data_IF_138842630459
#
_entry.id   IF_138842630459
#
_cell.length_a   1.000
_cell.length_b   1.000
_cell.length_c   1.000
_cell.angle_alpha   90.00
_cell.angle_beta   90.00
_cell.angle_gamma   90.00
#
_symmetry.space_group_name_H-M   'P 1'
#
loop_
_entity.id
_entity.type
_entity.pdbx_description
1 polymer ?
#
# COMPACT_ATOMS: atom_id res chain seq x y z
N UNK A 1 -17.47 -4.76 -9.83
CA UNK A 1 -16.75 -5.03 -8.74
C UNK A 1 -15.79 -5.68 -8.28
N UNK A 2 -15.00 -5.45 -7.37
CA UNK A 2 -13.70 -7.04 -7.17
C UNK A 2 -14.27 -7.41 -5.92
N UNK A 3 -13.57 -8.20 -5.96
CA UNK A 3 -13.82 -9.26 -4.83
C UNK A 3 -12.66 -8.83 -3.43
N UNK A 4 -13.18 -8.88 -2.37
CA UNK A 4 -12.04 -8.65 -1.21
C UNK A 4 -11.63 -10.07 -1.19
N UNK A 5 -10.59 -9.50 -1.17
CA UNK A 5 -9.38 -11.32 -0.87
C UNK A 5 -8.89 -11.52 0.51
N UNK A 6 -8.24 -10.13 1.01
CA UNK A 6 -7.69 -10.03 2.26
C UNK A 6 -7.85 -8.61 2.54
N UNK A 7 -7.82 -8.52 3.75
CA UNK A 7 -7.94 -7.09 4.65
C UNK A 7 -7.05 -7.22 6.19
N UNK A 8 -6.02 -6.45 6.40
CA UNK A 8 -5.51 -6.68 7.38
C UNK A 8 -4.73 -5.19 8.07
N UNK A 9 -4.64 -4.80 8.52
CA UNK A 9 -4.32 -3.77 9.60
C UNK A 9 -2.51 -3.36 9.91
N UNK A 10 -2.10 -2.44 9.57
CA UNK A 10 -0.31 -2.15 9.38
C UNK A 10 -0.52 -1.00 10.47
N UNK A 11 0.57 -1.35 11.29
CA UNK A 11 1.05 0.19 12.29
C UNK A 11 1.89 0.73 11.47
N UNK A 12 2.17 1.88 11.18
CA UNK A 12 3.23 1.96 10.56
C UNK A 12 3.87 3.14 11.20
N UNK A 13 5.36 2.80 11.26
CA UNK A 13 6.34 3.77 12.02
C UNK A 13 7.45 3.79 11.39
N UNK A 14 7.87 5.29 10.96
CA UNK A 14 8.77 5.48 9.97
C UNK A 14 8.45 4.83 8.09
N UNK A 15 9.46 4.02 7.82
CA UNK A 15 8.76 3.93 6.31
C UNK A 15 8.26 2.43 6.77
N UNK A 16 7.32 1.47 6.47
CA UNK A 16 6.00 0.42 6.88
C UNK A 16 5.98 -0.04 4.91
N UNK A 17 6.53 -1.54 4.70
CA UNK A 17 5.92 -2.13 3.77
C UNK A 17 4.64 -2.30 3.75
N UNK A 18 3.54 -1.94 3.16
CA UNK A 18 1.66 -2.24 3.00
C UNK A 18 1.34 -3.56 1.97
N UNK A 19 2.27 -3.38 1.05
CA UNK A 19 2.65 -4.64 0.01
C UNK A 19 3.57 -5.03 -0.51
N UNK A 20 3.58 -6.24 -1.23
CA UNK A 20 5.38 -6.35 -1.87
C UNK A 20 6.52 -6.45 -1.10
N UNK A 21 6.55 -6.58 0.97
CA UNK A 21 7.37 -6.47 1.62
C UNK A 21 7.47 -7.64 1.87
N UNK A 22 8.67 -8.61 2.44
CA UNK A 22 9.18 -9.44 2.88
C UNK A 22 8.32 -10.24 3.94
N UNK A 23 7.50 -9.18 4.55
CA UNK A 23 6.25 -10.24 5.25
C UNK A 23 4.91 -10.02 4.88
N UNK A 24 4.51 -9.75 3.35
CA UNK A 24 3.26 -9.89 2.63
C UNK A 24 3.80 -10.04 1.38
N UNK A 25 3.14 -11.90 1.12
CA UNK A 25 2.96 -12.45 0.52
C UNK A 25 2.47 -11.73 -1.28
N UNK A 26 3.07 -12.28 -2.62
CA UNK A 26 2.35 -11.32 -3.71
C UNK A 26 1.75 -12.38 -4.16
N UNK A 27 0.88 -12.79 -3.28
CA UNK A 27 0.10 -14.10 -3.94
C UNK A 27 -1.03 -13.63 -4.96
N UNK A 28 -1.10 -12.07 -5.17
CA UNK A 28 -2.52 -11.61 -5.75
C UNK A 28 -1.94 -10.26 -7.31
N UNK A 29 -0.71 -10.77 -6.69
CA UNK A 29 0.06 -9.47 -7.82
C UNK A 29 -0.31 -9.05 -9.55
N UNK A 30 -1.38 -9.80 -10.26
CA UNK A 30 -1.63 -9.37 -11.93
C UNK A 30 -2.66 -8.52 -11.97
N UNK A 31 -3.33 -8.47 -10.91
CA UNK A 31 -4.79 -7.90 -11.41
C UNK A 31 -5.72 -7.76 -9.78
N UNK A 32 -4.35 -6.99 -8.86
CA UNK A 32 -4.82 -6.17 -7.78
C UNK A 32 -5.52 -4.91 -7.45
N UNK A 33 -5.86 -4.27 -6.37
CA UNK A 33 -6.20 -2.89 -5.90
C UNK A 33 -5.75 -3.18 -4.77
N UNK A 34 -4.85 -2.39 -3.78
CA UNK A 34 -4.69 -2.10 -2.88
C UNK A 34 -5.17 -0.97 -2.11
N UNK A 35 -6.30 -1.13 -1.31
CA UNK A 35 -7.18 -0.04 -0.58
C UNK A 35 -6.30 0.49 0.57
N UNK A 36 -5.83 1.80 0.62
CA UNK A 36 -5.12 1.45 1.97
C UNK A 36 -6.21 2.84 2.57
N UNK A 37 -6.46 2.91 3.83
CA UNK A 37 -7.43 3.68 4.33
C UNK A 37 -6.98 4.22 5.68
N UNK A 38 -6.78 5.51 6.36
CA UNK A 38 -5.76 6.18 7.59
C UNK A 38 -7.01 5.76 8.63
N UNK A 39 -7.44 4.91 9.22
CA UNK A 39 -8.55 4.25 10.21
C UNK A 39 -8.34 5.22 11.63
N UNK A 40 -6.50 5.81 12.08
CA UNK A 40 -6.90 6.28 13.16
C UNK A 40 -6.58 7.89 13.35
N UNK A 41 -7.05 8.55 14.64
CA UNK A 41 -6.72 9.65 14.91
C UNK A 41 -4.82 9.95 14.70
N UNK A 42 -4.31 10.48 13.73
CA UNK A 42 -3.00 11.05 13.60
C UNK A 42 -2.54 10.78 12.68
N UNK A 43 -1.93 12.06 11.80
CA UNK A 43 -1.00 12.72 10.77
C UNK A 43 -1.12 12.03 9.13
N UNK A 44 -0.65 12.62 8.44
CA UNK A 44 -0.80 12.28 7.28
C UNK A 44 0.53 11.39 7.00
N UNK A 45 -0.30 9.87 6.26
CA UNK A 45 0.93 9.42 6.02
C UNK A 45 1.32 9.58 4.19
N UNK A 46 2.37 9.68 3.99
CA UNK A 46 2.99 9.39 2.15
C UNK A 46 2.84 8.43 2.36
N UNK A 47 2.34 7.79 0.91
CA UNK A 47 2.21 6.61 0.45
C UNK A 47 3.20 6.79 -0.95
N UNK A 48 4.27 5.45 -0.86
CA UNK A 48 5.31 4.89 -2.07
C UNK A 48 5.30 3.74 -2.71
N UNK A 49 5.41 4.13 -3.90
CA UNK A 49 5.39 2.54 -4.56
C UNK A 49 7.06 2.42 -5.22
N UNK A 50 6.85 1.08 -4.81
CA UNK A 50 8.78 0.37 -5.65
C UNK A 50 8.36 0.00 -7.44
N UNK A 51 8.87 0.31 -8.36
CA UNK A 51 8.33 -0.81 -9.47
C UNK A 51 10.00 -0.87 -9.87
N UNK A 52 10.01 -2.22 -10.97
CA UNK A 52 11.23 -2.47 -11.54
C UNK A 52 11.45 -2.01 -12.73
N UNK A 53 12.94 -1.24 -12.70
CA UNK A 53 13.75 -0.98 -13.86
C UNK A 53 14.64 -1.80 -14.75
N UNK A 54 14.09 -1.59 -16.24
CA UNK A 54 14.89 -2.33 -17.22
C UNK A 54 16.45 -2.73 -16.68
N UNK A 55 17.09 -2.12 -16.26
CA UNK A 55 18.37 -2.26 -15.80
C UNK A 55 19.02 -3.00 -14.27
N UNK A 56 17.76 -3.40 -14.09
CA UNK A 56 17.34 -3.82 -12.82
C UNK A 56 17.58 -3.39 -11.54
N UNK A 57 17.34 -2.23 -10.74
CA UNK A 57 17.37 -1.07 -10.40
C UNK A 57 15.55 -0.91 -10.45
N UNK A 58 15.28 -0.60 -8.38
CA UNK A 58 14.15 -0.28 -8.28
C UNK A 58 13.93 1.27 -8.00
N UNK A 59 12.67 1.40 -9.07
CA UNK A 59 12.09 3.19 -8.24
C UNK A 59 11.58 3.08 -7.60
N UNK A 60 11.85 4.16 -6.87
CA UNK A 60 10.37 4.24 -5.74
C UNK A 60 10.47 5.96 -6.01
N UNK A 61 8.93 5.82 -6.01
CA UNK A 61 7.60 6.91 -6.87
C UNK A 61 7.01 7.43 -5.48
N UNK A 62 6.57 8.66 -4.92
CA UNK A 62 5.52 9.35 -3.97
C UNK A 62 4.18 8.75 -4.73
N UNK A 63 3.05 8.37 -4.50
CA UNK A 63 2.07 7.96 -5.37
C UNK A 63 1.12 9.01 -4.64
N UNK A 64 0.76 9.27 -3.46
CA UNK A 64 -0.19 10.10 -2.61
C UNK A 64 0.14 10.33 -1.15
N UNK A 65 -0.92 10.65 -0.66
CA UNK A 65 -0.92 11.12 1.15
C UNK A 65 -2.12 11.21 1.02
N UNK A 66 -2.36 10.34 2.62
CA UNK A 66 -3.48 10.30 3.12
C UNK A 66 -3.15 10.17 4.57
N UNK A 67 -4.55 11.65 4.55
CA UNK A 67 -4.99 12.25 5.99
C UNK A 67 -5.91 11.51 6.18
N UNK A 68 -6.10 11.69 7.82
CA UNK A 68 -7.04 11.00 8.92
C UNK A 68 -8.45 10.92 7.94
N UNK A 69 -8.96 9.49 8.18
CA UNK A 69 -10.06 8.83 7.55
C UNK A 69 -10.34 9.01 5.88
N UNK A 70 -9.00 9.09 5.41
CA UNK A 70 -8.82 9.39 3.68
C UNK A 70 -8.52 7.87 3.30
N UNK A 71 -9.02 7.30 2.28
CA UNK A 71 -8.41 6.40 1.35
C UNK A 71 -8.13 6.68 0.17
N UNK A 72 -6.58 5.39 -0.36
CA UNK A 72 -6.40 5.88 -1.06
C UNK A 72 -6.08 4.52 -2.23
N UNK A 73 -6.77 4.40 -3.41
CA UNK A 73 -6.27 2.95 -4.02
C UNK A 73 -5.41 3.34 -4.76
N UNK A 74 -4.61 2.18 -5.54
CA UNK A 74 -3.25 2.12 -5.55
C UNK A 74 -3.33 0.41 -6.96
N UNK A 75 -3.73 0.07 -7.91
CA UNK A 75 -3.44 -0.62 -8.78
C UNK A 75 -2.38 -1.60 -8.42
N UNK A 76 -1.85 -2.79 -8.20
CA UNK A 76 -0.76 -3.46 -8.02
C UNK A 76 -0.22 -3.76 -9.57
N UNK A 77 -0.68 -3.32 -10.31
CA UNK A 77 -0.07 -3.82 -11.74
C UNK A 77 1.82 -3.31 -12.03
N UNK A 78 2.01 -4.16 -12.49
CA UNK A 78 3.42 -3.89 -12.75
C UNK A 78 3.96 -2.86 -11.28
N UNK A 79 3.77 -3.50 -10.04
CA UNK A 79 4.49 -2.78 -9.06
C UNK A 79 4.94 -4.23 -8.17
N UNK A 80 6.03 -3.70 -7.46
CA UNK A 80 6.73 -4.68 -6.84
C UNK A 80 6.83 -4.63 -5.29
N UNK A 81 6.47 -3.74 -4.43
CA UNK A 81 5.79 -2.74 -3.23
C UNK A 81 5.07 -1.77 -3.43
N UNK A 82 4.43 -1.26 -2.20
CA UNK A 82 3.95 -0.20 -1.54
C UNK A 82 4.53 0.27 -0.39
N UNK A 83 4.62 1.16 0.00
CA UNK A 83 5.12 1.60 1.52
C UNK A 83 4.21 2.62 2.02
N UNK A 84 4.16 3.01 3.21
CA UNK A 84 3.65 3.96 4.26
C UNK A 84 4.74 4.73 4.78
N UNK A 85 4.91 6.11 4.61
CA UNK A 85 5.96 6.64 5.43
C UNK A 85 5.30 7.71 6.31
N UNK A 86 5.93 7.62 7.64
CA UNK A 86 5.12 8.60 8.37
C UNK A 86 6.20 9.87 9.25
N UNK A 87 6.12 11.02 9.17
CA UNK A 87 7.48 11.98 9.57
C UNK A 87 7.67 12.13 10.86
N UNK A 88 6.92 12.20 11.64
CA UNK A 88 6.53 12.53 13.32
C UNK A 88 6.93 11.76 13.88
N UNK A 89 6.56 10.31 13.39
CA UNK A 89 7.30 9.07 14.72
C UNK A 89 6.42 8.69 15.45
N UNK A 90 4.66 9.26 15.53
CA UNK A 90 4.01 8.53 16.46
C UNK A 90 3.41 7.40 15.27
N UNK A 91 3.15 6.32 16.01
CA UNK A 91 2.55 5.75 15.17
C UNK A 91 0.65 5.36 14.84
N UNK A 92 1.08 5.52 13.69
CA UNK A 92 -0.05 5.48 12.75
C UNK A 92 -0.81 4.01 12.40
N UNK A 93 -1.74 4.28 12.23
CA UNK A 93 -2.41 2.99 11.57
C UNK A 93 -3.19 3.07 11.12
N UNK A 94 -3.09 1.91 9.48
CA UNK A 94 -3.47 1.97 8.00
C UNK A 94 -4.44 0.64 8.46
N UNK A 95 -5.69 0.55 7.24
CA UNK A 95 -6.59 -0.51 6.83
C UNK A 95 -5.68 -0.70 5.47
N UNK A 96 -5.42 -2.21 5.02
CA UNK A 96 -5.10 -2.42 3.85
C UNK A 96 -6.12 -3.39 3.39
N UNK A 97 -6.97 -3.14 2.22
CA UNK A 97 -7.79 -4.31 2.07
C UNK A 97 -7.29 -4.32 0.65
N UNK A 98 -7.44 -5.55 0.21
CA UNK A 98 -6.88 -6.10 -1.01
C UNK A 98 -8.26 -6.75 -1.63
N UNK A 99 -7.91 -6.15 -3.33
CA UNK A 99 -9.24 -6.08 -4.31
C UNK A 99 -8.86 -6.97 -4.88
N UNK A 100 -9.02 -8.31 -5.86
CA UNK A 100 -8.83 -8.79 -7.10
C UNK A 100 -10.11 -8.37 -7.91
N UNK A 101 -9.56 -7.82 -9.27
CA UNK A 101 -10.24 -7.88 -10.27
C UNK A 101 -10.65 -9.80 -10.60
N UNK A 102 -11.90 -9.88 -10.83
CA UNK A 102 -12.26 -11.15 -11.07
C UNK A 102 -12.39 -10.94 -12.20
N UNK A 103 -11.48 -11.64 -12.90
CA UNK A 103 -11.53 -12.26 -14.60
C UNK A 103 -12.77 -13.17 -15.03
N UNK A 104 -14.24 -12.00 -15.55
CA UNK A 104 -14.84 -12.80 -16.06
C UNK A 104 -14.70 -13.63 -17.49
#
# INVERSE_FOLDING_TARGET
MGDVVDQYRVRVRGKTNLWGGQAIPELFAPVGYLTVRNEEFGETVTLTSERPKNDGSKEIKDIGKIGRGETYTVKLNELTAVSAVQDDGRPTFVTCTLLIQSTA
#
